data_IF_349958169959
#
_entry.id   IF_349958169959
#
_cell.length_a   1.000
_cell.length_b   1.000
_cell.length_c   1.000
_cell.angle_alpha   90.00
_cell.angle_beta   90.00
_cell.angle_gamma   90.00
#
_symmetry.space_group_name_H-M   'P 1'
#
loop_
_entity.id
_entity.type
_entity.pdbx_description
1 polymer ?
#
# COMPACT_ATOMS: atom_id res chain seq x y z
N UNK A 1 -3.24 -11.51 53.14
CA UNK A 1 -4.43 -11.30 52.13
C UNK A 1 -4.18 -10.03 51.05
N UNK A 2 -3.46 -10.03 50.35
CA UNK A 2 -3.30 -9.02 49.72
C UNK A 2 -2.13 -9.43 48.36
N UNK A 3 -1.89 -11.06 48.13
CA UNK A 3 -0.97 -11.69 47.35
C UNK A 3 -2.17 -11.95 46.18
N UNK A 4 -3.18 -12.26 46.37
CA UNK A 4 -4.57 -13.30 45.27
C UNK A 4 -5.11 -11.90 44.01
N UNK A 5 -5.05 -11.20 44.59
CA UNK A 5 -6.18 -10.37 43.91
C UNK A 5 -4.99 -9.74 42.50
N UNK A 6 -3.85 -9.56 42.68
CA UNK A 6 -3.49 -9.43 41.49
C UNK A 6 -2.82 -10.37 40.59
N UNK A 7 -3.21 -11.37 40.60
CA UNK A 7 -2.93 -12.26 39.62
C UNK A 7 -4.68 -12.86 38.57
N UNK A 8 -5.93 -12.53 38.81
CA UNK A 8 -6.62 -12.50 38.32
C UNK A 8 -7.16 -11.41 37.19
N UNK A 9 -6.20 -9.69 37.47
CA UNK A 9 -6.38 -8.92 36.37
C UNK A 9 -5.58 -9.18 34.99
N UNK A 10 -4.58 -9.81 35.14
CA UNK A 10 -3.34 -10.00 34.30
C UNK A 10 -4.20 -11.13 33.27
N UNK A 11 -5.24 -12.48 33.97
CA UNK A 11 -5.61 -13.05 33.10
C UNK A 11 -6.78 -12.76 32.59
N UNK A 12 -7.29 -11.93 32.72
CA UNK A 12 -8.02 -11.03 31.98
C UNK A 12 -8.09 -10.53 31.00
N UNK A 13 -7.08 -9.67 30.70
CA UNK A 13 -6.52 -8.68 29.75
C UNK A 13 -5.81 -9.74 28.53
N UNK A 14 -5.15 -10.90 29.06
CA UNK A 14 -4.98 -11.77 28.11
C UNK A 14 -5.75 -12.89 27.40
N UNK A 15 -7.08 -13.23 28.11
CA UNK A 15 -7.81 -13.83 27.76
C UNK A 15 -8.85 -13.08 26.51
N UNK A 16 -8.98 -11.62 26.86
CA UNK A 16 -9.53 -10.60 26.35
C UNK A 16 -8.78 -10.74 24.38
N UNK A 17 -7.77 -10.27 24.95
CA UNK A 17 -6.44 -10.43 23.69
C UNK A 17 -6.68 -11.82 22.51
N UNK A 18 -6.83 -12.69 23.23
CA UNK A 18 -6.81 -14.28 22.59
C UNK A 18 -8.42 -14.38 22.13
N UNK A 19 -9.20 -14.19 22.16
CA UNK A 19 -10.23 -13.83 22.03
C UNK A 19 -10.60 -12.97 21.15
N UNK A 20 -10.13 -11.55 20.61
CA UNK A 20 -10.17 -11.10 19.76
C UNK A 20 -9.26 -11.44 18.61
N UNK A 21 -7.88 -11.98 19.03
CA UNK A 21 -7.19 -12.25 17.81
C UNK A 21 -7.66 -13.35 16.80
N UNK A 22 -8.15 -14.11 18.23
CA UNK A 22 -8.97 -15.61 17.33
C UNK A 22 -10.52 -14.95 16.58
N UNK A 23 -11.07 -14.20 16.50
CA UNK A 23 -12.18 -13.59 15.76
C UNK A 23 -11.59 -12.89 14.69
N UNK A 24 -10.76 -12.05 15.04
CA UNK A 24 -10.07 -11.42 13.44
C UNK A 24 -9.74 -12.00 12.42
N UNK A 25 -8.68 -13.25 13.13
CA UNK A 25 -8.06 -14.44 12.47
C UNK A 25 -9.93 -15.50 11.77
N UNK A 26 -10.53 -15.50 12.38
CA UNK A 26 -11.87 -16.77 11.74
C UNK A 26 -12.30 -15.79 10.41
N UNK A 27 -13.21 -14.22 10.87
CA UNK A 27 -13.20 -13.67 10.01
C UNK A 27 -12.46 -13.11 8.77
N UNK A 28 -10.83 -13.23 8.85
CA UNK A 28 -10.15 -12.98 8.00
C UNK A 28 -10.19 -14.43 7.03
N UNK A 29 -9.83 -15.12 7.60
CA UNK A 29 -10.63 -16.98 6.39
C UNK A 29 -11.74 -16.54 5.63
N UNK A 30 -12.91 -16.49 6.44
CA UNK A 30 -13.92 -16.00 5.63
C UNK A 30 -13.99 -15.32 4.62
N UNK A 31 -13.41 -14.29 5.14
CA UNK A 31 -13.25 -13.40 3.43
C UNK A 31 -12.06 -13.85 2.54
N UNK A 32 -11.31 -14.54 3.14
CA UNK A 32 -10.47 -15.31 1.55
C UNK A 32 -11.47 -15.97 1.09
N UNK A 33 -11.86 -17.41 1.35
CA UNK A 33 -12.65 -18.40 1.09
C UNK A 33 -13.87 -17.23 0.06
N UNK A 34 -14.39 -16.18 0.31
CA UNK A 34 -15.10 -15.31 -0.36
C UNK A 34 -14.72 -15.03 -1.77
N UNK A 35 -13.71 -14.49 -1.77
CA UNK A 35 -12.69 -13.85 -2.77
C UNK A 35 -12.64 -15.20 -4.00
N UNK A 36 -12.28 -16.34 -3.37
CA UNK A 36 -12.31 -17.15 -4.16
C UNK A 36 -14.16 -17.53 -4.68
N UNK A 37 -15.27 -17.97 -3.82
CA UNK A 37 -16.19 -17.86 -4.01
C UNK A 37 -17.11 -16.86 -5.09
N UNK A 38 -16.75 -15.55 -5.18
CA UNK A 38 -17.27 -14.51 -6.05
C UNK A 38 -17.42 -14.53 -7.34
N UNK A 39 -15.96 -15.70 -7.76
CA UNK A 39 -16.11 -15.84 -9.19
C UNK A 39 -16.69 -17.11 -9.74
N UNK A 40 -17.06 -18.31 -8.92
CA UNK A 40 -17.21 -19.08 -9.52
C UNK A 40 -18.67 -19.34 -8.64
N UNK A 41 -19.26 -18.69 -7.81
CA UNK A 41 -20.84 -19.44 -7.46
C UNK A 41 -20.87 -18.04 -6.70
N UNK A 42 -21.59 -17.08 -7.43
CA UNK A 42 -21.91 -15.73 -6.85
C UNK A 42 -23.34 -15.77 -6.13
N UNK A 43 -24.26 -16.54 -6.24
CA UNK A 43 -25.19 -16.97 -5.37
C UNK A 43 -24.83 -17.61 -3.64
N UNK A 44 -23.50 -18.15 -4.13
CA UNK A 44 -22.96 -19.09 -2.72
C UNK A 44 -22.15 -18.05 -1.71
N UNK A 45 -21.30 -16.98 -2.81
CA UNK A 45 -20.71 -16.45 -2.12
C UNK A 45 -21.49 -14.77 -1.73
N UNK A 46 -23.21 -14.62 -1.55
CA UNK A 46 -23.93 -14.11 -1.15
C UNK A 46 -24.70 -14.63 0.29
N UNK A 47 -24.59 -15.93 0.30
CA UNK A 47 -24.63 -16.53 1.47
C UNK A 47 -23.40 -15.91 2.44
N UNK A 48 -22.30 -17.01 2.06
CA UNK A 48 -20.97 -16.79 2.98
C UNK A 48 -21.09 -14.56 3.27
N UNK A 49 -21.57 -14.17 2.33
CA UNK A 49 -20.82 -12.83 3.02
C UNK A 49 -22.33 -12.59 4.23
N UNK A 50 -23.15 -12.20 3.85
CA UNK A 50 -24.30 -12.45 4.64
C UNK A 50 -23.84 -13.32 6.31
N UNK A 51 -23.64 -14.63 6.26
CA UNK A 51 -23.15 -15.10 7.41
C UNK A 51 -21.74 -14.65 8.51
N UNK A 52 -21.29 -14.16 7.46
CA UNK A 52 -19.64 -13.09 7.84
C UNK A 52 -20.18 -12.02 9.07
N UNK A 53 -21.08 -11.17 8.27
CA UNK A 53 -22.05 -10.45 8.98
C UNK A 53 -23.09 -10.59 9.90
N UNK A 54 -23.13 -11.81 10.40
CA UNK A 54 -24.21 -11.99 11.77
C UNK A 54 -23.63 -11.72 13.09
N UNK A 55 -24.57 -11.45 13.57
CA UNK A 55 -24.46 -12.01 15.65
C UNK A 55 -23.12 -9.90 15.15
N UNK A 56 -22.30 -10.52 16.25
CA UNK A 56 -21.30 -9.30 16.63
C UNK A 56 -20.55 -8.69 15.22
N UNK A 57 -20.51 -9.46 14.17
CA UNK A 57 -20.06 -8.73 13.27
C UNK A 57 -20.97 -7.82 12.28
N UNK A 58 -22.15 -7.54 12.79
CA UNK A 58 -22.70 -6.60 12.02
C UNK A 58 -21.97 -5.53 11.86
N UNK A 59 -21.86 -4.73 12.75
CA UNK A 59 -20.85 -3.40 12.56
C UNK A 59 -19.36 -3.67 12.81
N UNK A 60 -19.04 -4.64 12.58
CA UNK A 60 -17.41 -4.15 12.18
C UNK A 60 -17.24 -4.15 11.15
N UNK A 61 -16.72 -2.37 10.91
CA UNK A 61 -16.05 -2.02 9.80
C UNK A 61 -14.88 -2.37 8.76
N UNK A 62 -14.14 -3.01 9.65
CA UNK A 62 -13.04 -3.56 9.33
C UNK A 62 -13.56 -4.65 7.85
N UNK A 63 -14.89 -5.58 8.40
CA UNK A 63 -15.05 -7.20 7.97
C UNK A 63 -15.84 -6.15 6.95
N UNK A 64 -16.70 -5.46 7.06
CA UNK A 64 -17.74 -4.80 6.10
C UNK A 64 -16.90 -4.11 4.85
N UNK A 65 -15.91 -3.27 5.19
CA UNK A 65 -14.81 -3.13 4.01
C UNK A 65 -14.29 -4.20 3.80
N UNK A 66 -13.56 -5.11 4.00
CA UNK A 66 -13.09 -6.54 3.26
C UNK A 66 -13.92 -7.06 2.62
N UNK A 67 -14.89 -6.99 3.06
CA UNK A 67 -15.92 -8.50 2.17
C UNK A 67 -16.54 -7.10 0.84
N UNK A 68 -16.57 -5.58 0.98
CA UNK A 68 -16.66 -4.81 -0.01
C UNK A 68 -15.53 -4.76 -1.28
N UNK A 69 -14.04 -4.39 -0.74
CA UNK A 69 -13.05 -5.07 -2.00
C UNK A 69 -12.68 -6.25 -2.35
N UNK A 70 -13.74 -7.27 -1.79
CA UNK A 70 -13.57 -8.50 -2.11
C UNK A 70 -14.56 -8.62 -3.46
N UNK A 71 -15.77 -7.99 -3.18
CA UNK A 71 -16.51 -7.80 -4.58
C UNK A 71 -16.22 -7.04 -5.46
N UNK A 72 -15.86 -5.50 -5.24
CA UNK A 72 -14.86 -4.81 -5.68
C UNK A 72 -13.54 -4.94 -6.55
N UNK A 73 -12.64 -5.85 -6.18
CA UNK A 73 -11.50 -6.87 -6.96
C UNK A 73 -13.20 -7.52 -8.18
N UNK A 74 -13.66 -8.19 -7.80
CA UNK A 74 -14.39 -9.26 -8.68
C UNK A 74 -15.07 -8.13 -9.76
N UNK A 75 -15.25 -6.84 -9.55
CA UNK A 75 -15.69 -5.89 -10.84
C UNK A 75 -17.21 -5.94 -10.07
N UNK A 76 -17.59 -6.46 -9.32
CA UNK A 76 -19.22 -6.59 -8.77
C UNK A 76 -19.32 -5.28 -7.93
N UNK A 77 -19.78 -4.10 -8.73
CA UNK A 77 -19.94 -2.57 -8.36
C UNK A 77 -20.87 -2.28 -7.23
N UNK A 78 -22.53 -2.80 -7.80
CA UNK A 78 -23.39 -2.92 -6.96
C UNK A 78 -23.40 -3.49 -5.40
N UNK A 79 -22.29 -4.77 -5.11
CA UNK A 79 -21.88 -5.22 -4.26
C UNK A 79 -21.11 -4.36 -3.34
N UNK A 80 -20.06 -4.43 -4.09
CA UNK A 80 -19.74 -3.55 -3.06
C UNK A 80 -19.96 -1.83 -2.57
N UNK A 81 -21.14 -1.70 -3.13
CA UNK A 81 -21.65 -0.55 -2.70
C UNK A 81 -22.73 -0.32 -1.85
N UNK A 82 -23.37 -2.02 -1.68
CA UNK A 82 -23.82 -1.93 -0.22
C UNK A 82 -23.00 -2.19 0.91
N UNK A 83 -22.09 -2.63 0.65
CA UNK A 83 -21.15 -3.31 2.17
C UNK A 83 -20.09 -1.42 2.15
N UNK A 84 -20.24 -0.72 1.20
CA UNK A 84 -19.94 0.50 1.71
C UNK A 84 -21.08 1.47 2.48
N UNK A 85 -21.98 1.09 1.98
CA UNK A 85 -22.75 1.80 2.79
C UNK A 85 -23.47 1.55 3.99
N UNK A 86 -23.17 -0.16 4.62
CA UNK A 86 -23.11 -1.22 5.56
C UNK A 86 -22.35 -0.22 6.50
N UNK A 87 -21.50 -0.26 5.85
CA UNK A 87 -19.42 -0.07 6.73
C UNK A 87 -19.92 1.85 7.20
N UNK A 88 -20.19 2.67 6.26
CA UNK A 88 -20.90 3.99 6.46
C UNK A 88 -22.01 4.15 7.78
N UNK A 89 -22.72 3.16 7.65
CA UNK A 89 -24.02 2.55 8.39
C UNK A 89 -23.70 2.30 10.13
N UNK A 90 -22.32 1.57 10.28
CA UNK A 90 -21.94 0.83 11.07
C UNK A 90 -20.93 2.50 12.13
N UNK A 91 -20.48 3.34 11.44
CA UNK A 91 -19.56 4.49 11.45
C UNK A 91 -19.35 5.53 10.47
N UNK A 92 -20.32 6.57 10.43
CA UNK A 92 -19.87 7.37 9.78
C UNK A 92 -18.89 8.45 9.31
N UNK A 93 -17.72 8.16 10.23
CA UNK A 93 -16.81 8.75 10.37
C UNK A 93 -15.26 7.76 10.05
N UNK A 94 -15.54 6.69 9.37
CA UNK A 94 -14.63 5.37 9.19
C UNK A 94 -13.83 5.86 8.02
N UNK A 95 -12.39 6.38 8.56
CA UNK A 95 -11.87 6.51 7.44
C UNK A 95 -11.22 5.50 6.01
N UNK A 96 -12.02 3.79 6.51
CA UNK A 96 -11.82 2.52 5.92
C UNK A 96 -13.07 2.71 4.67
N UNK A 97 -13.99 3.27 5.10
CA UNK A 97 -15.60 3.37 4.48
C UNK A 97 -15.11 4.38 3.24
N UNK A 98 -14.47 5.39 4.19
CA UNK A 98 -14.63 6.43 2.68
C UNK A 98 -13.47 6.03 1.46
N UNK A 99 -12.43 5.25 1.84
CA UNK A 99 -11.65 4.85 1.05
C UNK A 99 -12.64 3.70 -0.04
N UNK A 100 -13.23 2.80 0.78
CA UNK A 100 -13.89 1.59 0.12
C UNK A 100 -14.57 2.43 -1.27
N UNK A 101 -15.52 4.08 -0.74
CA UNK A 101 -16.24 4.39 -1.44
C UNK A 101 -15.16 5.14 -2.58
N UNK A 102 -14.30 5.61 -2.47
CA UNK A 102 -13.23 6.10 -3.39
C UNK A 102 -12.47 5.23 -4.01
N UNK A 103 -12.35 3.71 -3.80
CA UNK A 103 -11.95 2.58 -4.63
C UNK A 103 -13.01 2.24 -5.98
N UNK A 104 -14.52 2.73 -5.19
CA UNK A 104 -15.72 2.18 -5.74
C UNK A 104 -15.51 3.10 -7.17
N UNK A 105 -15.47 4.95 -6.60
CA UNK A 105 -15.40 5.77 -7.50
C UNK A 105 -14.65 5.35 -8.62
N UNK A 106 -12.83 5.73 -8.09
CA UNK A 106 -12.15 4.95 -9.43
C UNK A 106 -12.53 3.88 -10.29
N UNK A 107 -13.21 2.58 -9.65
CA UNK A 107 -13.95 1.96 -10.84
C UNK A 107 -14.81 2.47 -11.95
N UNK A 108 -15.57 3.10 -11.16
CA UNK A 108 -16.89 3.95 -11.72
C UNK A 108 -16.00 5.16 -12.84
N UNK A 109 -14.97 5.14 -13.13
CA UNK A 109 -14.11 6.34 -13.57
C UNK A 109 -14.15 7.53 -13.38
N UNK A 110 -14.61 7.35 -11.77
CA UNK A 110 -14.83 8.96 -11.16
C UNK A 110 -14.08 9.36 -10.71
N UNK A 111 -13.03 9.92 -10.79
CA UNK A 111 -11.86 10.77 -10.32
C UNK A 111 -11.78 12.03 -9.37
N UNK A 112 -13.24 12.56 -9.61
CA UNK A 112 -13.68 14.03 -8.91
C UNK A 112 -14.11 13.19 -7.49
N UNK A 113 -15.05 12.59 -7.61
CA UNK A 113 -15.79 11.57 -6.29
C UNK A 113 -14.80 10.85 -5.68
N UNK A 114 -13.72 10.20 -6.34
CA UNK A 114 -12.87 9.17 -5.58
C UNK A 114 -11.97 10.33 -5.11
N UNK A 115 -11.34 11.58 -5.33
CA UNK A 115 -10.14 12.10 -4.66
C UNK A 115 -11.29 12.88 -3.36
N UNK A 116 -12.33 13.41 -3.61
CA UNK A 116 -13.21 13.62 -2.45
C UNK A 116 -13.45 12.46 -1.21
N UNK A 117 -13.29 11.49 -1.74
CA UNK A 117 -13.70 10.40 -0.82
C UNK A 117 -12.11 10.23 -0.47
N UNK A 118 -11.05 10.32 -0.59
CA UNK A 118 -9.91 9.93 -0.01
C UNK A 118 -9.18 11.42 1.01
N UNK A 119 -9.86 12.58 0.52
CA UNK A 119 -9.71 13.40 1.66
C UNK A 119 -10.50 13.49 2.36
N UNK A 120 -11.82 12.71 2.07
CA UNK A 120 -12.91 12.37 3.33
C UNK A 120 -11.67 11.48 4.63
N UNK A 121 -11.68 10.70 3.89
CA UNK A 121 -10.85 9.64 4.36
C UNK A 121 -9.59 10.19 5.12
N UNK A 122 -8.68 10.61 5.07
CA UNK A 122 -7.70 11.53 5.08
C UNK A 122 -8.19 12.34 6.70
N UNK A 123 -9.18 13.19 6.31
CA UNK A 123 -9.89 13.97 7.49
C UNK A 123 -10.28 13.34 8.56
N UNK A 124 -10.50 11.94 8.65
CA UNK A 124 -11.36 11.26 9.70
C UNK A 124 -10.42 10.37 10.40
N UNK A 125 -9.37 10.14 9.61
CA UNK A 125 -7.66 9.81 9.77
C UNK A 125 -6.49 10.16 9.78
N UNK A 126 -5.78 11.47 10.01
CA UNK A 126 -4.83 11.77 9.17
C UNK A 126 -3.91 10.93 9.32
N UNK A 127 -3.70 9.62 9.74
CA UNK A 127 -2.61 8.24 9.61
C UNK A 127 -2.83 7.48 8.43
N UNK A 128 -4.40 7.47 7.88
CA UNK A 128 -4.93 6.32 6.85
C UNK A 128 -3.88 6.79 5.30
N UNK A 129 -2.92 5.80 5.84
CA UNK A 129 -2.10 6.08 4.64
C UNK A 129 -2.26 5.51 2.88
N UNK A 130 -3.73 4.86 3.59
CA UNK A 130 -4.31 3.88 1.88
C UNK A 130 -5.07 5.45 1.23
N UNK A 131 -5.29 5.74 1.79
CA UNK A 131 -5.99 7.03 1.60
C UNK A 131 -4.98 8.21 0.88
N UNK A 132 -4.01 8.62 1.61
CA UNK A 132 -2.60 8.92 0.41
C UNK A 132 -2.14 8.56 -0.20
N UNK A 133 -2.09 7.14 -0.28
CA UNK A 133 -1.80 6.66 -1.71
C UNK A 133 -2.22 6.53 -2.75
N UNK A 134 -4.10 6.19 -2.94
CA UNK A 134 -4.74 6.27 -3.56
C UNK A 134 -5.02 7.49 -4.24
N UNK A 135 -5.00 8.96 -3.34
CA UNK A 135 -5.05 10.39 -3.74
C UNK A 135 -4.25 10.37 -4.54
N UNK A 136 -2.57 10.04 -4.27
CA UNK A 136 -1.90 10.46 -5.39
C UNK A 136 -1.47 9.54 -6.52
N UNK A 137 -1.92 8.61 -6.56
CA UNK A 137 -2.18 7.74 -7.51
C UNK A 137 -3.44 8.92 -8.94
N UNK A 138 -4.36 9.41 -8.06
CA UNK A 138 -5.32 9.92 -9.19
C UNK A 138 -4.40 11.09 -9.78
N UNK A 139 -3.39 11.67 -8.96
CA UNK A 139 -3.08 13.32 -9.42
C UNK A 139 -1.11 12.73 -10.13
N UNK A 140 -0.76 11.97 -9.42
CA UNK A 140 0.66 11.31 -10.41
C UNK A 140 0.52 11.98 -11.49
N UNK A 141 0.11 12.09 -12.62
CA UNK A 141 0.10 12.66 -13.89
C UNK A 141 -0.53 13.58 -14.02
N UNK A 142 -1.69 14.18 -13.98
CA UNK A 142 -2.27 15.04 -13.95
C UNK A 142 -1.90 16.28 -13.20
N UNK A 143 -1.18 16.07 -12.19
CA UNK A 143 -1.00 17.48 -10.58
C UNK A 143 0.05 16.55 -9.85
N UNK A 144 1.00 16.46 -10.63
CA UNK A 144 2.31 15.89 -9.67
C UNK A 144 2.39 16.41 -8.68
N UNK A 145 2.70 17.77 -8.25
CA UNK A 145 2.82 18.86 -7.06
C UNK A 145 1.91 18.72 -6.04
N UNK A 146 0.50 18.25 -6.13
CA UNK A 146 -0.57 17.94 -6.06
C UNK A 146 -0.65 16.43 -4.61
N UNK A 147 0.33 15.97 -5.46
CA UNK A 147 0.06 14.61 -5.21
C UNK A 147 1.15 14.08 -3.87
N UNK A 148 2.78 15.18 -4.72
CA UNK A 148 4.03 15.25 -3.73
C UNK A 148 3.62 15.89 -2.31
N UNK A 149 2.77 16.83 -2.38
CA UNK A 149 2.03 17.90 -1.23
C UNK A 149 2.01 16.71 -0.02
N UNK A 150 0.57 16.40 -0.81
CA UNK A 150 -0.16 15.32 0.23
C UNK A 150 0.62 14.36 1.33
N UNK A 151 1.32 13.23 -0.58
CA UNK A 151 2.26 12.75 0.69
C UNK A 151 3.28 13.03 1.51
N UNK A 152 3.82 14.45 1.33
CA UNK A 152 4.73 14.91 2.41
C UNK A 152 3.86 15.58 3.52
N UNK A 153 2.58 15.53 3.75
CA UNK A 153 1.95 15.82 4.80
C UNK A 153 1.77 14.71 5.53
N UNK A 154 1.53 13.05 5.02
CA UNK A 154 1.77 11.78 6.15
C UNK A 154 2.94 11.57 6.48
N UNK A 155 4.14 12.19 5.32
CA UNK A 155 5.80 11.92 5.60
C UNK A 155 5.95 12.74 6.73
N UNK A 156 5.26 13.84 7.14
CA UNK A 156 5.62 14.79 8.31
C UNK A 156 5.19 13.82 9.75
N UNK A 157 3.87 13.28 9.59
CA UNK A 157 3.04 12.78 10.72
C UNK A 157 4.01 11.38 10.65
N UNK A 158 4.15 10.40 9.87
CA UNK A 158 4.67 9.04 9.95
C UNK A 158 6.37 9.07 9.10
N UNK A 159 7.56 10.15 9.45
CA UNK A 159 8.70 10.06 8.90
C UNK A 159 9.35 8.25 8.17
N UNK A 160 9.27 7.78 9.39
CA UNK A 160 9.41 5.95 8.81
C UNK A 160 8.23 5.31 8.00
N UNK A 161 7.35 5.78 7.29
CA UNK A 161 6.12 5.45 6.83
C UNK A 161 6.97 5.22 5.16
N UNK A 162 8.05 3.94 4.43
CA UNK A 162 8.65 3.49 3.43
C UNK A 162 7.32 3.22 2.48
N UNK A 163 6.19 3.37 2.71
CA UNK A 163 4.97 3.14 1.13
C UNK A 163 4.86 4.84 1.04
N UNK A 164 5.12 5.64 1.77
CA UNK A 164 5.43 6.84 1.30
C UNK A 164 6.64 7.20 0.55
N UNK A 165 7.93 6.92 0.80
CA UNK A 165 8.77 7.22 0.15
C UNK A 165 9.11 6.10 -1.08
N UNK A 166 8.16 5.02 -1.46
CA UNK A 166 8.04 4.28 -2.14
C UNK A 166 7.43 5.31 -2.75
N UNK A 167 6.31 5.35 -2.79
CA UNK A 167 4.83 6.52 -4.19
C UNK A 167 5.95 7.88 -4.43
N UNK A 168 6.70 8.61 -2.94
CA UNK A 168 7.09 9.95 -3.67
C UNK A 168 8.32 9.42 -5.22
N UNK A 169 8.88 8.42 -4.48
CA UNK A 169 9.92 7.81 -5.47
C UNK A 169 9.76 7.52 -6.75
N UNK A 170 8.25 6.93 -6.66
CA UNK A 170 7.93 6.44 -8.24
C UNK A 170 7.48 8.19 -9.13
N UNK A 171 6.83 8.97 -7.85
CA UNK A 171 6.04 10.04 -9.02
C UNK A 171 7.53 11.07 -9.20
N UNK A 172 8.66 10.99 -8.76
CA UNK A 172 10.18 11.77 -8.85
C UNK A 172 10.40 11.30 -10.17
N UNK A 173 10.33 10.00 -10.30
CA UNK A 173 10.52 8.79 -11.23
C UNK A 173 10.22 9.40 -12.49
N UNK A 174 8.41 9.61 -12.34
CA UNK A 174 7.89 9.94 -13.58
C UNK A 174 8.11 11.43 -13.80
N UNK A 175 8.59 11.67 -12.79
CA UNK A 175 9.17 14.05 -13.56
C UNK A 175 10.70 13.78 -13.94
N UNK A 176 11.01 12.54 -14.07
CA UNK A 176 12.77 13.02 -14.42
C UNK A 176 13.32 13.60 -13.38
N UNK A 177 13.09 13.88 -12.16
CA UNK A 177 13.62 14.74 -11.00
C UNK A 177 14.27 13.59 -10.39
N UNK A 178 15.88 12.83 -10.95
CA UNK A 178 15.98 11.52 -10.40
C UNK A 178 16.76 12.05 -9.36
N UNK A 179 17.48 13.09 -8.70
CA UNK A 179 17.52 13.54 -7.62
C UNK A 179 16.79 12.88 -6.27
N UNK A 180 15.65 14.04 -6.64
CA UNK A 180 14.65 12.98 -5.43
C UNK A 180 14.22 11.72 -5.67
N UNK A 181 14.07 11.13 -7.00
CA UNK A 181 13.81 9.62 -6.97
C UNK A 181 14.83 8.90 -6.19
N UNK A 182 15.85 9.36 -6.14
CA UNK A 182 17.19 8.37 -5.61
C UNK A 182 16.95 8.74 -4.05
N UNK A 183 17.09 9.81 -3.17
CA UNK A 183 16.71 10.12 -2.02
C UNK A 183 15.71 9.48 -1.48
N UNK A 184 14.12 9.31 -2.10
CA UNK A 184 13.30 8.38 -1.94
C UNK A 184 13.50 7.11 -2.10
N UNK A 185 13.86 6.66 -2.67
CA UNK A 185 14.48 5.36 -3.09
C UNK A 185 15.21 4.82 -1.81
N UNK A 186 16.12 5.62 -1.61
CA UNK A 186 17.38 4.94 -1.08
C UNK A 186 16.82 4.57 0.50
N UNK A 187 15.58 5.40 1.02
CA UNK A 187 15.01 5.03 2.43
C UNK A 187 14.06 3.20 2.57
N UNK A 188 13.84 3.23 1.31
CA UNK A 188 12.83 1.62 1.47
C UNK A 188 13.94 0.54 0.54
N UNK A 189 14.56 0.91 -0.45
CA UNK A 189 14.55 -0.04 -1.44
C UNK A 189 16.11 -0.85 -1.25
N UNK A 190 16.03 -0.61 -0.05
CA UNK A 190 17.39 -1.39 0.54
C UNK A 190 17.12 -2.36 2.17
N UNK A 191 15.45 -2.02 2.20
CA UNK A 191 14.85 -2.47 2.77
C UNK A 191 14.21 -4.12 2.96
N UNK A 192 13.53 -4.16 3.77
CA UNK A 192 13.40 -6.49 3.64
C UNK A 192 11.75 -6.15 2.43
N UNK A 193 10.75 -5.03 3.02
CA UNK A 193 9.79 -4.40 1.70
C UNK A 193 9.94 -4.44 0.28
N UNK A 194 11.24 -3.75 0.11
CA UNK A 194 12.02 -4.68 -1.31
C UNK A 194 11.89 -4.93 -2.51
N UNK A 195 10.78 -4.96 -3.55
CA UNK A 195 11.52 -5.68 -4.12
C UNK A 195 12.10 -5.74 -5.44
N UNK A 196 12.13 -7.39 -6.04
CA UNK A 196 13.29 -7.32 -7.26
C UNK A 196 13.24 -5.99 -8.23
N UNK A 197 12.01 -5.51 -8.69
CA UNK A 197 11.79 -4.22 -9.62
C UNK A 197 11.99 -2.97 -9.06
N UNK A 198 11.73 -2.52 -7.22
CA UNK A 198 12.21 -1.24 -6.97
C UNK A 198 12.96 -1.19 -6.72
N UNK A 199 14.13 -2.47 -6.29
CA UNK A 199 16.02 -2.25 -6.99
C UNK A 199 16.47 -2.12 -8.21
N UNK A 200 15.70 -2.34 -8.93
CA UNK A 200 15.84 -2.22 -10.63
C UNK A 200 15.34 -0.92 -10.73
N UNK A 201 14.71 -0.06 -10.09
CA UNK A 201 14.16 1.54 -10.49
C UNK A 201 14.90 1.81 -9.73
N UNK A 202 15.42 1.83 -8.64
CA UNK A 202 16.55 2.36 -7.97
C UNK A 202 17.68 2.29 -8.70
N UNK A 203 18.18 1.53 -8.94
CA UNK A 203 19.61 1.46 -9.66
C UNK A 203 19.63 2.01 -10.90
N UNK A 204 18.54 1.96 -11.91
CA UNK A 204 18.31 2.88 -13.02
C UNK A 204 18.29 4.45 -12.91
N UNK A 205 17.42 4.95 -11.73
CA UNK A 205 17.15 6.27 -11.33
C UNK A 205 18.78 6.62 -10.53
N UNK A 206 19.61 5.98 -10.10
CA UNK A 206 20.89 6.51 -9.48
C UNK A 206 21.55 6.56 -11.06
N UNK A 207 21.52 5.31 -12.30
CA UNK A 207 22.20 5.47 -13.48
C UNK A 207 21.66 6.96 -13.74
N UNK A 208 20.65 6.79 -14.07
CA UNK A 208 20.14 8.20 -14.92
C UNK A 208 20.23 9.61 -13.93
N UNK A 209 20.45 9.36 -12.63
CA UNK A 209 21.15 10.48 -11.95
C UNK A 209 22.74 10.43 -11.82
N UNK A 210 23.55 10.34 -12.71
CA UNK A 210 24.86 10.05 -13.36
C UNK A 210 25.57 9.55 -11.99
N UNK A 211 25.05 8.86 -10.77
CA UNK A 211 25.83 8.29 -9.91
C UNK A 211 25.82 6.58 -10.16
N UNK A 212 27.01 6.85 -10.85
CA UNK A 212 27.50 5.05 -12.22
C UNK A 212 27.93 4.19 -10.73
N UNK A 213 28.68 4.97 -10.05
CA UNK A 213 29.11 3.53 -8.47
C UNK A 213 28.20 2.87 -8.18
N UNK A 214 27.42 3.67 -7.88
CA UNK A 214 26.16 3.03 -6.24
C UNK A 214 25.09 2.64 -7.32
N UNK A 215 24.85 2.88 -8.56
CA UNK A 215 23.93 2.17 -9.50
C UNK A 215 24.72 0.82 -9.87
N UNK A 216 25.80 0.62 -10.02
CA UNK A 216 26.50 -0.39 -10.26
C UNK A 216 26.37 -1.54 -9.30
N UNK A 217 26.54 -0.61 -8.00
CA UNK A 217 26.24 -1.65 -6.61
C UNK A 217 25.25 -2.16 -6.17
N UNK A 218 23.80 -1.51 -6.66
CA UNK A 218 22.47 -2.37 -6.16
C UNK A 218 22.20 -2.96 -7.62
N UNK A 219 22.91 -2.32 -8.32
CA UNK A 219 22.84 -4.10 -9.57
C UNK A 219 23.34 -5.45 -9.05
N UNK A 220 24.59 -4.81 -8.92
CA UNK A 220 25.68 -6.22 -8.34
C UNK A 220 24.56 -6.99 -7.46
N UNK A 221 24.04 -6.29 -6.21
CA UNK A 221 23.26 -6.73 -5.38
C UNK A 221 21.85 -7.67 -5.47
N UNK A 222 21.24 -7.10 -6.40
CA UNK A 222 20.03 -7.61 -7.54
C UNK A 222 20.78 -8.52 -8.20
N UNK A 223 21.75 -8.97 -8.77
CA UNK A 223 22.33 -9.85 -9.40
C UNK A 223 22.82 -11.92 -8.55
N UNK A 224 23.05 -10.50 -7.34
CA UNK A 224 23.56 -11.93 -6.34
C UNK A 224 22.09 -12.71 -5.95
N UNK A 225 21.18 -11.71 -5.71
CA UNK A 225 19.63 -12.69 -5.39
C UNK A 225 19.75 -13.40 -7.36
N UNK A 226 19.61 -12.97 -8.37
CA UNK A 226 19.41 -13.28 -9.28
C UNK A 226 20.16 -13.30 -10.57
N UNK A 227 20.95 -14.18 -10.72
CA UNK A 227 22.53 -14.02 -11.42
C UNK A 227 22.32 -13.44 -13.01
N UNK A 228 20.46 -13.92 -13.30
CA UNK A 228 19.79 -14.52 -14.55
C UNK A 228 19.06 -12.85 -15.05
N UNK A 229 18.64 -12.03 -14.19
CA UNK A 229 17.90 -10.72 -14.24
C UNK A 229 18.25 -10.07 -15.12
N UNK A 230 17.77 -9.33 -16.37
CA UNK A 230 18.02 -8.90 -17.32
C UNK A 230 18.36 -7.43 -17.21
N UNK A 231 17.44 -7.12 -16.69
CA UNK A 231 17.41 -5.74 -15.86
C UNK A 231 18.88 -5.73 -15.43
N UNK A 232 19.30 -6.04 -14.31
CA UNK A 232 20.79 -5.73 -13.56
C UNK A 232 21.59 -6.32 -14.46
N UNK A 233 21.86 -7.31 -15.40
CA UNK A 233 22.80 -7.54 -16.48
C UNK A 233 23.06 -6.24 -17.07
N UNK A 234 21.94 -5.61 -18.09
CA UNK A 234 22.06 -4.61 -18.26
C UNK A 234 22.77 -3.38 -18.07
N UNK A 235 22.18 -2.68 -16.53
CA UNK A 235 22.29 -1.98 -16.17
C UNK A 235 23.78 -2.26 -15.65
N UNK A 236 24.50 -3.26 -15.10
CA UNK A 236 25.98 -3.18 -14.81
C UNK A 236 26.58 -3.46 -16.09
N UNK A 237 26.42 -3.51 -17.40
CA UNK A 237 26.67 -3.53 -18.42
C UNK A 237 27.32 -2.00 -18.93
N UNK A 238 26.01 -1.21 -18.28
CA UNK A 238 26.51 0.19 -19.12
C UNK A 238 27.22 1.19 -17.84
N UNK A 239 26.77 0.98 -16.78
CA UNK A 239 27.43 1.51 -15.78
C UNK A 239 29.36 1.34 -16.06
N UNK A 240 29.51 -0.07 -16.13
CA UNK A 240 31.21 -0.30 -16.52
C UNK A 240 31.54 0.44 -17.79
N UNK A 241 30.73 0.56 -18.98
CA UNK A 241 30.57 1.50 -19.49
C UNK A 241 31.39 2.55 -19.31
N UNK A 242 30.16 3.72 -18.93
CA UNK A 242 30.14 4.62 -18.31
C UNK A 242 31.47 4.92 -17.32
N UNK A 243 31.48 4.25 -16.42
CA UNK A 243 32.77 4.46 -15.52
C UNK A 243 34.09 4.47 -16.16
N UNK A 244 34.50 3.51 -17.43
CA UNK A 244 35.72 3.18 -18.02
C UNK A 244 35.71 4.78 -18.99
N UNK A 245 34.72 5.26 -19.58
CA UNK A 245 34.66 6.60 -20.08
C UNK A 245 35.06 7.60 -19.44
N UNK A 246 34.91 7.41 -18.45
CA UNK A 246 34.42 8.86 -17.12
C UNK A 246 35.96 8.59 -16.70
N UNK A 247 36.88 7.67 -16.63
CA UNK A 247 38.36 7.41 -16.15
C UNK A 247 39.34 7.96 -17.15
N UNK A 248 38.91 7.51 -18.33
CA UNK A 248 40.02 7.70 -19.60
C UNK A 248 40.33 9.18 -19.67
N UNK A 249 38.86 9.91 -19.45
CA UNK A 249 38.91 10.78 -19.85
C UNK A 249 39.48 12.10 -18.67
N UNK A 250 40.20 11.50 -17.42
CA UNK A 250 40.05 12.12 -16.84
C UNK A 250 42.06 12.24 -16.45
N UNK A 251 42.37 11.08 -17.03
CA UNK A 251 43.81 10.43 -17.47
C UNK A 251 44.67 11.93 -19.00
N UNK A 252 43.93 12.16 -19.03
CA UNK A 252 44.12 12.92 -20.74
C UNK A 252 44.03 14.52 -19.84
#
# INVERSE_FOLDING_TARGET
MKRVQMFLAGAFIAVGSLYAQSSDAEWQAGVAKLKETIQTNPAQAAEEAEHLIKGKNKKNVELLVAIGDAYLNADKIPEAQEYAALARKANGKSALASVLEGNIAVKQKNAGLASQKYEEAIYFDPKCTEAYLKYADIYKSANASLAIEKLNQLKDLEPSNTAVDKKLAEIYYLKNDFNKAVEAYANFAMGPTATEEDLVKYAFALFLNHDFDKSLEVANMGLQKNARHAAFNRLAMYNYTCLLYTSDAADD
#
